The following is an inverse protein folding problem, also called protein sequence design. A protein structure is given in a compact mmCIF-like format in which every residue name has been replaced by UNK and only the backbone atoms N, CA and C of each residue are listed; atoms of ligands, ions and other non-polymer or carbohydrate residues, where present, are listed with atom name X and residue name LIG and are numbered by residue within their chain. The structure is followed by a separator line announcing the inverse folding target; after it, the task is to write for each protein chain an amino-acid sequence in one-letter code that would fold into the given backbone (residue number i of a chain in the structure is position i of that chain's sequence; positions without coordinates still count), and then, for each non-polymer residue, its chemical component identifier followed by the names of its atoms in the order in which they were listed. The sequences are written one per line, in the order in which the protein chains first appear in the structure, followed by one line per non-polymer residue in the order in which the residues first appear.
data_IF_043597325419
#
_entry.id   IF_043597325419
#
_cell.length_a   1.000
_cell.length_b   1.000
_cell.length_c   1.000
_cell.angle_alpha   90.00
_cell.angle_beta   90.00
_cell.angle_gamma   90.00
#
_symmetry.space_group_name_H-M   'P 1'
#
loop_
_entity.id
_entity.type
_entity.pdbx_description
1 polymer ?
#
# COMPACT_ATOMS: atom_id res chain seq x y z
N UNK A 1 -0.45 13.92 1.11
CA UNK A 1 -2.36 14.02 1.87
C UNK A 1 -3.23 15.30 2.23
N UNK A 2 -2.56 15.66 3.50
CA UNK A 2 -3.92 16.82 4.07
C UNK A 2 -4.19 17.70 3.09
N UNK A 3 -3.14 18.37 2.25
CA UNK A 3 -3.68 19.49 1.95
C UNK A 3 -4.18 19.25 0.25
N UNK A 4 -4.13 18.05 -0.03
CA UNK A 4 -5.24 17.55 -0.90
C UNK A 4 -6.26 16.68 -0.90
N UNK A 5 -6.19 16.11 0.39
CA UNK A 5 -7.73 16.01 0.91
C UNK A 5 -8.04 17.08 1.61
N UNK A 6 -7.94 18.36 1.68
CA UNK A 6 -9.08 19.75 2.21
C UNK A 6 -9.11 20.26 0.75
N UNK A 7 -8.40 20.17 -0.34
CA UNK A 7 -8.74 20.94 -1.49
C UNK A 7 -9.86 20.22 -2.10
N UNK A 8 -9.59 19.20 -2.19
CA UNK A 8 -10.62 18.10 -3.14
C UNK A 8 -9.58 17.95 -4.06
N UNK A 9 -8.56 17.86 -3.87
CA UNK A 9 -7.54 17.25 -5.31
C UNK A 9 -6.88 15.71 -5.17
N UNK A 10 -6.64 15.26 -6.39
CA UNK A 10 -6.27 13.55 -6.44
C UNK A 10 -4.86 13.69 -5.83
N UNK A 11 -4.40 12.96 -5.52
CA UNK A 11 -3.18 12.37 -4.83
C UNK A 11 -2.74 11.07 -5.07
N UNK A 12 -1.67 11.00 -5.69
CA UNK A 12 -1.10 9.83 -5.98
C UNK A 12 0.57 9.83 -5.62
N UNK A 13 1.64 8.60 -4.79
CA UNK A 13 3.08 8.48 -4.69
C UNK A 13 3.18 7.21 -5.26
N UNK A 14 4.45 6.97 -4.95
CA UNK A 14 4.99 5.64 -4.76
C UNK A 14 5.89 5.46 -3.40
N UNK A 15 5.14 5.86 -2.26
CA UNK A 15 5.49 5.75 -0.98
C UNK A 15 6.33 3.98 -0.65
N UNK A 16 7.27 3.49 0.28
CA UNK A 16 6.87 2.13 0.88
C UNK A 16 6.69 2.13 2.37
N UNK A 17 6.49 3.62 2.98
CA UNK A 17 6.50 4.21 4.35
C UNK A 17 4.86 3.67 4.91
N UNK A 18 4.81 2.19 5.21
CA UNK A 18 3.72 1.88 5.56
C UNK A 18 3.21 2.80 7.11
N UNK A 19 3.76 2.80 7.56
CA UNK A 19 3.05 3.90 8.72
C UNK A 19 2.69 5.32 8.43
N UNK A 20 3.23 5.80 7.39
CA UNK A 20 3.00 7.18 7.22
C UNK A 20 1.50 6.76 6.28
N UNK A 21 1.51 5.70 5.24
CA UNK A 21 0.23 5.34 4.52
C UNK A 21 -1.01 4.87 5.95
N UNK A 22 -0.44 4.37 7.34
CA UNK A 22 -1.55 4.32 7.95
C UNK A 22 -2.05 5.42 8.81
N UNK A 23 -1.07 6.39 8.84
CA UNK A 23 -1.44 7.92 9.30
C UNK A 23 -2.25 8.65 8.58
N UNK A 24 -1.99 8.53 7.01
CA UNK A 24 -2.71 9.06 6.56
C UNK A 24 -3.95 8.96 6.11
N UNK A 25 -4.29 7.84 5.93
CA UNK A 25 -5.78 6.71 6.41
C UNK A 25 -6.03 7.44 7.40
N UNK A 26 -5.88 6.98 8.88
CA UNK A 26 -6.87 7.47 10.35
C UNK A 26 -6.47 8.61 10.07
N UNK A 27 -6.13 9.95 9.92
CA UNK A 27 -6.26 11.30 9.79
C UNK A 27 -7.02 11.98 8.71
N UNK A 28 -6.83 11.36 7.37
CA UNK A 28 -7.69 12.10 6.40
C UNK A 28 -8.73 11.46 5.58
N UNK A 29 -8.73 9.92 5.62
CA UNK A 29 -9.43 9.03 4.60
C UNK A 29 -11.47 10.07 4.46
N UNK A 30 -11.55 10.34 5.91
CA UNK A 30 -13.09 10.53 6.01
C UNK A 30 -13.06 11.64 5.17
N UNK A 31 -11.75 13.21 5.62
CA UNK A 31 -12.09 14.40 5.15
C UNK A 31 -11.98 14.36 3.38
N UNK A 32 -10.77 12.95 2.53
CA UNK A 32 -10.74 12.65 1.24
C UNK A 32 -12.15 12.05 0.55
N UNK A 33 -12.91 11.53 1.59
CA UNK A 33 -14.49 10.92 0.93
C UNK A 33 -15.60 12.15 1.46
N UNK A 34 -15.05 13.01 2.00
CA UNK A 34 -16.36 14.43 2.07
C UNK A 34 -15.47 15.59 1.29
N UNK A 35 -14.95 15.35 0.72
CA UNK A 35 -14.43 16.39 -0.51
C UNK A 35 -14.62 16.04 -2.02
N UNK A 36 -14.65 14.52 -2.01
CA UNK A 36 -14.73 13.59 -2.79
C UNK A 36 -12.46 13.77 -3.70
N UNK A 37 -11.93 13.84 -3.19
CA UNK A 37 -10.50 13.58 -3.47
C UNK A 37 -9.82 12.51 -2.98
N UNK A 38 -9.61 11.55 -4.55
CA UNK A 38 -8.23 10.24 -4.17
C UNK A 38 -7.37 10.01 -4.02
N UNK A 39 -6.97 9.63 -2.72
CA UNK A 39 -5.61 9.23 -2.25
C UNK A 39 -5.20 8.08 -2.44
N UNK A 40 -4.67 7.82 -3.29
CA UNK A 40 -3.36 6.89 -3.72
C UNK A 40 -2.12 6.31 -3.18
N UNK A 41 -1.61 5.22 -2.42
CA UNK A 41 -0.35 5.01 -1.67
C UNK A 41 0.11 4.09 -2.66
N UNK A 42 1.54 4.36 -2.65
CA UNK A 42 2.62 2.86 -3.44
C UNK A 42 1.96 2.82 -4.99
N UNK A 43 1.75 3.96 -5.48
CA UNK A 43 1.66 3.72 -7.22
C UNK A 43 2.99 3.30 -8.16
N UNK A 44 4.43 2.98 -7.33
CA UNK A 44 5.47 2.50 -7.92
C UNK A 44 5.28 0.78 -8.40
N UNK A 45 6.64 0.79 -8.30
CA UNK A 45 7.03 -1.05 -9.50
C UNK A 45 6.42 -1.82 -8.66
N UNK A 46 6.88 -1.34 -6.80
CA UNK A 46 6.96 -2.64 -6.40
C UNK A 46 5.48 -2.63 -5.78
N UNK A 47 4.16 -2.18 -6.18
CA UNK A 47 3.10 -2.83 -6.11
C UNK A 47 1.90 -2.49 -6.97
N UNK A 48 2.02 -1.96 -8.45
CA UNK A 48 1.88 -1.80 -9.52
C UNK A 48 1.49 -3.35 -10.37
N UNK A 49 2.75 -3.72 -10.19
CA UNK A 49 2.55 -5.50 -11.07
C UNK A 49 2.05 -6.03 -10.24
N UNK A 50 2.12 -6.27 -8.69
CA UNK A 50 1.71 -7.44 -7.87
C UNK A 50 0.26 -7.30 -8.25
N UNK A 51 -0.37 -6.22 -7.88
CA UNK A 51 -1.55 -5.92 -7.75
C UNK A 51 -2.85 -6.13 -9.03
N UNK A 52 -1.75 -5.70 -10.00
CA UNK A 52 -3.02 -5.56 -11.55
C UNK A 52 -2.58 -7.32 -11.84
N UNK A 53 -1.52 -8.19 -11.76
CA UNK A 53 -1.29 -9.19 -11.55
C UNK A 53 -2.67 -10.27 -10.58
N UNK A 54 -2.08 -10.12 -9.74
CA UNK A 54 -3.50 -10.47 -8.72
C UNK A 54 -4.33 -10.60 -9.15
N UNK A 55 -4.97 -9.11 -9.01
CA UNK A 55 -6.36 -8.88 -9.62
C UNK A 55 -6.54 -9.79 -11.27
N UNK A 56 -5.92 -9.42 -12.46
CA UNK A 56 -5.93 -10.30 -13.39
C UNK A 56 -6.05 -12.16 -13.48
N UNK A 57 -5.05 -12.37 -12.36
CA UNK A 57 -5.35 -13.95 -12.31
C UNK A 57 -6.91 -14.45 -11.00
N UNK A 58 -7.20 -13.43 -10.47
CA UNK A 58 -8.05 -13.14 -9.51
C UNK A 58 -9.53 -13.77 -10.84
N UNK A 59 -9.16 -12.80 -11.47
CA UNK A 59 -10.29 -12.54 -12.83
C UNK A 59 -10.08 -13.76 -13.87
N UNK A 60 -9.12 -14.74 -13.55
CA UNK A 60 -9.65 -15.59 -14.70
C UNK A 60 -9.76 -16.98 -13.77
N UNK A 61 -9.64 -16.94 -12.70
CA UNK A 61 -10.22 -18.27 -11.74
C UNK A 61 -11.67 -17.92 -11.49
N UNK A 62 -12.27 -16.83 -11.82
CA UNK A 62 -13.76 -16.77 -11.53
C UNK A 62 -14.49 -17.12 -13.00
N UNK A 63 -12.97 -16.71 -14.27
CA UNK A 63 -14.11 -17.02 -15.44
C UNK A 63 -14.19 -19.10 -15.88
N UNK A 64 -13.19 -19.58 -15.21
CA UNK A 64 -12.39 -20.55 -15.39
C UNK A 64 -13.40 -21.75 -14.06
N UNK A 65 -14.23 -20.85 -13.26
CA UNK A 65 -15.10 -21.71 -12.24
C UNK A 65 -13.97 -21.79 -11.17
N UNK A 66 -12.79 -21.85 -11.22
CA UNK A 66 -11.81 -22.60 -10.22
C UNK A 66 -11.95 -22.12 -8.86
N UNK A 67 -12.92 -21.77 -7.94
CA UNK A 67 -12.70 -21.37 -6.89
C UNK A 67 -12.22 -19.90 -6.41
N UNK A 68 -12.24 -19.90 -4.94
CA UNK A 68 -11.28 -18.99 -4.57
C UNK A 68 -9.58 -19.12 -4.84
N UNK A 69 -8.68 -17.79 -4.91
CA UNK A 69 -7.36 -17.97 -5.34
C UNK A 69 -6.99 -17.81 -3.60
N UNK A 70 -5.88 -19.53 -3.71
CA UNK A 70 -5.11 -19.66 -2.69
C UNK A 70 -3.77 -18.93 -2.56
N UNK A 71 -2.67 -19.14 -1.85
CA UNK A 71 -1.67 -18.40 -1.82
C UNK A 71 -0.68 -17.91 -3.31
N UNK A 72 -0.56 -16.93 -3.09
CA UNK A 72 -0.04 -16.69 -4.91
C UNK A 72 1.14 -15.63 -4.34
N UNK A 73 1.89 -15.93 -5.89
CA UNK A 73 3.30 -15.54 -4.96
C UNK A 73 3.68 -14.67 -6.45
N UNK A 74 3.84 -13.56 -6.30
CA UNK A 74 4.87 -12.73 -7.43
C UNK A 74 6.04 -12.85 -7.53
N UNK A 75 6.57 -13.29 -8.77
CA UNK A 75 7.54 -13.65 -9.06
C UNK A 75 8.64 -12.37 -10.11
N UNK A 76 9.07 -11.87 -9.25
CA UNK A 76 10.17 -11.28 -10.12
C UNK A 76 11.22 -11.39 -10.81
N UNK A 77 11.37 -12.04 -12.13
CA UNK A 77 13.02 -12.84 -12.63
C UNK A 77 14.05 -12.22 -12.62
N UNK A 78 13.39 -10.63 -13.63
CA UNK A 78 14.75 -10.03 -13.54
C UNK A 78 14.35 -8.87 -13.72
N UNK A 79 15.30 -8.27 -12.85
CA UNK A 79 15.38 -6.38 -12.22
C UNK A 79 16.23 -5.29 -12.87
N UNK A 80 15.89 -4.76 -13.36
CA UNK A 80 16.86 -3.52 -14.10
C UNK A 80 16.38 -2.36 -13.55
N UNK A 81 17.95 -1.93 -12.89
CA UNK A 81 17.47 -0.33 -12.45
C UNK A 81 17.88 -0.64 -10.61
N UNK A 82 18.30 0.64 -9.96
CA UNK A 82 18.61 0.15 -8.82
C UNK A 82 17.82 1.02 -7.79
N UNK A 83 17.63 0.41 -6.37
CA UNK A 83 17.05 2.00 -5.35
C UNK A 83 17.39 3.52 -5.34
N UNK A 84 16.73 4.29 -5.67
CA UNK A 84 16.57 5.72 -5.46
C UNK A 84 17.23 5.67 -4.29
N UNK A 85 17.65 7.30 -4.46
CA UNK A 85 18.26 7.83 -2.78
C UNK A 85 17.32 8.60 -2.08
N UNK A 86 15.94 8.31 -2.77
CA UNK A 86 14.38 8.63 -2.24
C UNK A 86 14.50 7.29 -1.39
N UNK A 87 14.47 6.17 -1.96
CA UNK A 87 13.92 4.57 -1.85
C UNK A 87 14.56 4.05 -0.50
N UNK A 88 15.88 4.34 -0.51
CA UNK A 88 17.26 4.31 0.70
C UNK A 88 16.55 4.89 1.99
N UNK A 89 16.37 6.38 1.48
CA UNK A 89 15.62 7.18 2.92
C UNK A 89 14.49 6.69 3.51
N UNK A 90 13.64 6.29 2.72
CA UNK A 90 11.97 5.72 2.99
C UNK A 90 12.74 4.63 4.00
N UNK A 91 13.39 3.94 3.64
CA UNK A 91 13.22 2.19 4.22
C UNK A 91 13.98 2.70 5.39
N UNK A 92 15.28 3.65 5.33
CA UNK A 92 16.15 4.16 6.98
C UNK A 92 15.37 4.38 8.01
N UNK A 93 13.56 5.51 7.40
CA UNK A 93 12.28 5.93 8.07
C UNK A 93 11.85 5.07 8.36
N UNK A 94 11.69 3.99 7.88
CA UNK A 94 10.53 3.07 8.42
C UNK A 94 11.64 2.36 9.18
N UNK A 95 12.52 2.08 9.10
CA UNK A 95 13.63 1.08 10.01
C UNK A 95 13.90 1.77 11.58
N UNK A 96 13.77 3.11 11.37
CA UNK A 96 13.83 3.91 12.75
C UNK A 96 12.51 4.20 13.26
N UNK A 97 11.96 4.30 12.63
CA UNK A 97 10.07 4.37 13.35
C UNK A 97 9.82 2.94 14.07
N UNK A 98 10.30 1.61 13.43
CA UNK A 98 10.06 0.30 13.60
C UNK A 98 10.97 0.08 14.95
N UNK A 99 12.33 0.79 15.43
CA UNK A 99 13.30 0.22 16.20
C UNK A 99 13.35 1.30 17.65
N UNK A 100 12.37 2.67 17.40
CA UNK A 100 11.88 3.56 18.71
C UNK A 100 10.37 3.44 18.94
N UNK A 101 9.49 2.96 18.33
CA UNK A 101 8.20 2.13 18.46
C UNK A 101 7.54 0.72 18.18
N UNK A 102 7.36 -0.19 19.57
CA UNK A 102 6.77 -1.24 19.80
C UNK A 102 5.58 -1.24 19.11
N UNK A 103 4.50 -0.74 18.90
CA UNK A 103 3.56 -0.50 18.14
C UNK A 103 3.59 -0.47 17.04
N UNK A 104 4.27 0.65 16.76
CA UNK A 104 5.25 0.53 14.75
C UNK A 104 5.51 -0.55 14.43
N UNK A 105 6.33 -1.03 14.99
CA UNK A 105 7.00 -2.78 14.64
C UNK A 105 5.79 -3.83 14.33
N UNK A 106 4.83 -3.72 15.33
CA UNK A 106 3.59 -4.35 14.99
C UNK A 106 2.92 -4.25 13.98
N UNK A 107 2.35 -2.85 13.77
CA UNK A 107 1.80 -2.64 12.70
C UNK A 107 2.50 -2.75 11.19
N UNK A 108 3.73 -2.46 11.61
CA UNK A 108 4.43 -3.08 9.95
C UNK A 108 4.09 -4.35 9.81
N UNK A 109 4.67 -5.36 10.62
CA UNK A 109 4.26 -6.82 10.50
C UNK A 109 2.55 -7.24 10.37
N UNK A 110 1.93 -6.43 10.44
CA UNK A 110 0.58 -7.73 10.75
C UNK A 110 0.41 -7.13 8.81
N UNK A 111 0.22 -7.97 7.92
CA UNK A 111 -0.49 -7.92 6.32
C UNK A 111 -1.69 -7.22 6.76
N UNK A 112 -1.91 -6.59 7.33
CA UNK A 112 -3.63 -6.10 6.79
C UNK A 112 -3.91 -5.12 7.53
N UNK A 113 -2.62 -4.46 8.00
CA UNK A 113 -2.19 -2.91 8.47
C UNK A 113 -3.00 -1.82 7.92
N UNK A 114 -3.18 -1.82 6.87
CA UNK A 114 -3.72 -1.16 6.00
C UNK A 114 -5.43 -1.29 5.35
N UNK A 115 -5.90 -2.40 6.03
CA UNK A 115 -7.00 -3.12 5.66
C UNK A 115 -7.82 -1.99 6.79
N UNK A 116 -8.81 -1.08 6.12
CA UNK A 116 -10.47 -0.36 6.61
C UNK A 116 -11.24 -1.41 6.99
N UNK A 117 -11.53 -3.16 6.65
CA UNK A 117 -12.02 -3.89 7.17
C UNK A 117 -11.81 -5.21 7.54
N UNK A 118 -10.54 -4.99 8.72
CA UNK A 118 -10.37 -6.23 9.58
C UNK A 118 -11.18 -7.55 10.10
N UNK A 119 -12.25 -7.01 10.04
CA UNK A 119 -13.19 -8.63 10.04
C UNK A 119 -13.06 -9.18 9.51
N UNK A 120 -12.61 -8.75 8.16
CA UNK A 120 -13.33 -9.28 6.68
C UNK A 120 -12.09 -10.43 5.84
N UNK A 121 -10.69 -9.95 6.70
CA UNK A 121 -9.30 -10.56 6.61
C UNK A 121 -9.07 -11.93 7.33
#
# INVERSE_FOLDING_TARGET
VAACAAAGTDYADLTGETLFVRRAIDLYHKQAVDTGARIVHACGFDSIPSDLTVFALYRQAEKDGTGQLGDTNFVMRTFAGGASGGTIASMVELAREASGDPEGRQLINDPYTLSPDRPAE
#
